data_IF_949164409942
#
_entry.id   IF_949164409942
#
_cell.length_a   1.000
_cell.length_b   1.000
_cell.length_c   1.000
_cell.angle_alpha   90.00
_cell.angle_beta   90.00
_cell.angle_gamma   90.00
#
_symmetry.space_group_name_H-M   'P 1'
#
loop_
_entity.id
_entity.type
_entity.pdbx_description
1 polymer ?
#
# COMPACT_ATOMS: atom_id res chain seq x y z
N UNK A 1 21.87 -67.56 -17.89
CA UNK A 1 22.26 -67.00 -19.78
C UNK A 1 21.39 -67.90 -20.24
N UNK A 2 21.15 -67.69 -21.72
CA UNK A 2 20.77 -66.20 -22.11
C UNK A 2 20.17 -66.12 -23.02
N UNK A 3 19.10 -65.39 -23.13
CA UNK A 3 18.31 -65.17 -24.21
C UNK A 3 17.05 -65.83 -25.20
N UNK A 4 15.99 -64.84 -25.89
CA UNK A 4 16.72 -65.21 -27.49
C UNK A 4 15.91 -64.26 -28.39
N UNK A 5 16.64 -62.83 -28.87
CA UNK A 5 15.92 -62.38 -29.94
C UNK A 5 14.30 -61.92 -30.40
N UNK A 6 14.13 -60.76 -30.98
CA UNK A 6 13.60 -60.18 -32.16
C UNK A 6 13.06 -60.49 -32.57
N UNK A 7 11.62 -60.08 -32.88
CA UNK A 7 10.62 -59.81 -34.43
C UNK A 7 9.99 -58.68 -33.65
N UNK A 8 9.73 -58.16 -35.10
CA UNK A 8 8.79 -56.53 -35.81
C UNK A 8 7.47 -57.33 -35.93
N UNK A 9 6.72 -56.80 -35.71
CA UNK A 9 5.20 -56.89 -36.60
C UNK A 9 4.26 -55.56 -36.54
N UNK A 10 3.56 -55.11 -37.77
CA UNK A 10 2.86 -54.06 -37.33
C UNK A 10 1.09 -54.80 -37.11
N UNK A 11 0.34 -54.09 -37.04
CA UNK A 11 -1.31 -54.30 -37.04
C UNK A 11 -1.93 -53.23 -37.16
N UNK A 12 -3.14 -52.94 -37.86
CA UNK A 12 -3.42 -51.36 -38.21
C UNK A 12 -5.15 -51.75 -37.16
N UNK A 13 -5.58 -50.73 -36.17
CA UNK A 13 -6.72 -50.42 -36.19
C UNK A 13 -6.85 -49.42 -35.22
N UNK A 14 -7.80 -48.33 -35.19
CA UNK A 14 -9.08 -48.29 -35.29
C UNK A 14 -9.57 -46.28 -34.64
N UNK A 15 -10.01 -45.86 -36.27
CA UNK A 15 -10.40 -44.73 -35.78
C UNK A 15 -11.64 -44.66 -34.70
N UNK A 16 -11.84 -44.21 -34.14
CA UNK A 16 -13.52 -43.92 -33.30
C UNK A 16 -13.40 -42.32 -32.44
N UNK A 17 -14.74 -42.00 -33.12
CA UNK A 17 -14.89 -40.32 -33.08
C UNK A 17 -14.88 -39.85 -31.10
N UNK A 18 -14.70 -39.40 -31.38
CA UNK A 18 -15.45 -38.62 -30.19
C UNK A 18 -15.69 -37.13 -30.55
N UNK A 19 -16.62 -36.42 -30.35
CA UNK A 19 -16.69 -35.01 -31.06
C UNK A 19 -17.77 -34.59 -29.25
N UNK A 20 -16.75 -33.59 -28.72
CA UNK A 20 -16.89 -33.15 -27.02
C UNK A 20 -16.85 -31.42 -27.62
N UNK A 21 -18.03 -30.97 -28.07
CA UNK A 21 -17.56 -29.16 -28.34
C UNK A 21 -17.66 -29.00 -26.95
N UNK A 22 -16.23 -27.84 -26.36
CA UNK A 22 -16.34 -27.31 -25.55
C UNK A 22 -16.94 -25.98 -25.32
N UNK A 23 -18.06 -25.83 -24.90
CA UNK A 23 -18.34 -24.43 -25.38
C UNK A 23 -17.45 -23.43 -24.11
N UNK A 24 -17.05 -22.23 -24.81
CA UNK A 24 -16.63 -21.24 -23.67
C UNK A 24 -17.70 -20.74 -22.64
N UNK A 25 -17.26 -21.15 -21.11
CA UNK A 25 -17.96 -20.13 -20.24
C UNK A 25 -17.94 -18.68 -20.13
N UNK A 26 -18.58 -17.94 -20.24
CA UNK A 26 -18.47 -16.36 -20.86
C UNK A 26 -18.39 -16.33 -18.88
N UNK A 27 -16.80 -15.91 -18.48
CA UNK A 27 -16.30 -15.03 -17.43
C UNK A 27 -17.51 -13.94 -17.52
N UNK A 28 -17.88 -13.48 -16.19
CA UNK A 28 -18.90 -12.49 -16.12
C UNK A 28 -17.88 -11.29 -15.97
N UNK A 29 -17.81 -10.13 -16.37
CA UNK A 29 -16.67 -9.37 -16.60
C UNK A 29 -17.64 -7.84 -15.90
N UNK A 30 -18.12 -7.91 -14.52
CA UNK A 30 -18.55 -7.18 -13.74
C UNK A 30 -18.17 -6.98 -12.23
N UNK A 31 -16.34 -6.74 -12.04
CA UNK A 31 -16.37 -6.43 -10.44
C UNK A 31 -15.34 -5.74 -10.28
N UNK A 32 -15.75 -4.65 -10.23
CA UNK A 32 -14.50 -3.69 -9.68
C UNK A 32 -13.69 -3.83 -8.62
N UNK A 33 -12.61 -3.86 -8.88
CA UNK A 33 -11.39 -4.07 -6.91
C UNK A 33 -12.22 -3.52 -5.99
N UNK A 34 -12.65 -4.32 -5.22
CA UNK A 34 -13.54 -3.80 -3.80
C UNK A 34 -12.19 -2.94 -3.35
N UNK A 35 -12.03 -1.87 -3.15
CA UNK A 35 -11.24 -1.12 -2.11
C UNK A 35 -11.65 -1.18 -0.79
N UNK A 36 -10.31 -1.35 0.14
CA UNK A 36 -10.58 -1.24 0.97
C UNK A 36 -10.02 -0.25 2.23
N UNK A 37 -11.17 0.45 2.83
CA UNK A 37 -10.56 1.68 3.96
C UNK A 37 -9.30 1.51 4.21
N UNK A 38 -9.11 0.33 5.06
CA UNK A 38 -8.25 -0.08 5.81
C UNK A 38 -6.87 0.33 5.44
N UNK A 39 -7.10 -0.39 4.30
CA UNK A 39 -5.77 -0.36 3.46
C UNK A 39 -5.07 0.99 2.72
N UNK A 40 -6.27 1.67 2.31
CA UNK A 40 -6.30 3.13 1.46
C UNK A 40 -5.50 4.24 3.22
N UNK A 41 -6.08 4.16 3.73
CA UNK A 41 -5.77 4.65 5.38
C UNK A 41 -4.57 4.71 5.90
N UNK A 42 -4.26 3.12 5.89
CA UNK A 42 -2.57 3.12 6.46
C UNK A 42 -1.69 3.17 5.10
N UNK A 43 -2.17 3.72 3.72
CA UNK A 43 -1.16 3.80 2.64
C UNK A 43 -1.25 5.42 2.62
N UNK A 44 -2.15 5.91 3.19
CA UNK A 44 -2.39 7.49 3.83
C UNK A 44 -1.61 8.10 5.14
N UNK A 45 -1.62 7.33 5.55
CA UNK A 45 -0.55 7.55 6.72
C UNK A 45 0.94 7.53 6.84
N UNK A 46 1.26 6.47 6.08
CA UNK A 46 2.53 5.60 5.81
C UNK A 46 3.88 6.62 6.16
N UNK A 47 3.88 7.67 5.65
CA UNK A 47 4.67 8.74 5.63
C UNK A 47 4.90 9.32 6.90
N UNK A 48 3.58 10.12 7.35
CA UNK A 48 3.29 10.49 8.79
C UNK A 48 3.96 9.40 10.23
N UNK A 49 3.21 8.41 10.18
CA UNK A 49 3.74 7.22 10.76
C UNK A 49 5.55 7.02 10.64
N UNK A 50 6.13 6.96 9.18
CA UNK A 50 7.75 6.50 9.39
C UNK A 50 8.57 7.83 10.25
N UNK A 51 7.62 8.88 9.97
CA UNK A 51 8.40 9.84 10.69
C UNK A 51 7.92 10.33 12.08
N UNK A 52 7.32 9.95 12.69
CA UNK A 52 6.66 10.39 14.06
C UNK A 52 6.43 9.01 15.20
N UNK A 53 5.92 8.04 13.95
CA UNK A 53 5.90 7.04 15.00
C UNK A 53 4.27 6.19 15.22
N UNK A 54 3.91 5.63 15.66
CA UNK A 54 2.36 5.38 16.04
C UNK A 54 2.00 6.30 17.38
N UNK A 55 0.66 6.69 16.79
CA UNK A 55 0.63 7.58 18.14
C UNK A 55 -0.06 7.19 19.19
N UNK A 56 0.27 7.14 20.35
CA UNK A 56 -0.88 6.58 21.54
C UNK A 56 -2.22 7.49 21.12
N UNK A 57 -3.01 6.80 20.80
CA UNK A 57 -4.64 6.91 20.12
C UNK A 57 -5.30 7.05 21.53
N UNK A 58 -4.83 7.66 23.20
CA UNK A 58 -5.87 7.74 24.61
C UNK A 58 -6.88 8.60 23.99
N UNK A 59 -7.84 8.94 24.83
CA UNK A 59 -9.26 9.37 24.73
C UNK A 59 -9.22 10.78 24.35
N UNK A 60 -8.02 11.54 25.31
CA UNK A 60 -7.49 13.23 24.91
C UNK A 60 -7.33 13.36 23.43
N UNK A 61 -6.32 11.80 22.95
CA UNK A 61 -6.03 12.15 21.68
C UNK A 61 -7.05 12.46 20.77
N UNK A 62 -7.68 11.15 21.19
CA UNK A 62 -8.87 10.95 19.84
C UNK A 62 -10.05 12.40 19.66
N UNK A 63 -10.21 13.03 20.91
CA UNK A 63 -11.25 14.15 20.98
C UNK A 63 -10.24 15.03 20.27
N UNK A 64 -9.40 15.33 20.34
CA UNK A 64 -8.60 16.53 19.35
C UNK A 64 -8.01 16.08 18.06
N UNK A 65 -8.79 14.86 17.64
CA UNK A 65 -8.42 14.28 16.21
C UNK A 65 -9.54 15.02 15.52
N UNK A 66 -10.50 14.42 16.52
CA UNK A 66 -12.30 15.02 15.89
C UNK A 66 -12.88 16.20 15.81
N UNK A 67 -12.01 17.38 17.18
CA UNK A 67 -11.96 18.57 16.78
C UNK A 67 -11.61 19.47 15.80
N UNK A 68 -10.33 18.87 15.45
CA UNK A 68 -9.94 19.04 13.77
C UNK A 68 -10.33 18.78 13.06
N UNK A 69 -11.14 17.46 12.94
CA UNK A 69 -12.06 17.08 11.93
C UNK A 69 -13.03 18.24 11.73
N UNK A 70 -13.45 18.28 12.75
CA UNK A 70 -15.20 19.55 12.50
C UNK A 70 -14.35 20.80 12.12
N UNK A 71 -13.45 21.11 12.57
CA UNK A 71 -12.68 22.51 12.11
C UNK A 71 -12.25 22.50 10.44
N UNK A 72 -11.60 21.50 10.40
CA UNK A 72 -11.48 21.43 8.41
C UNK A 72 -12.65 21.17 7.89
N UNK A 73 -13.75 20.38 8.44
CA UNK A 73 -15.01 20.70 7.48
C UNK A 73 -15.47 22.41 7.78
N UNK A 74 -15.28 22.40 8.70
CA UNK A 74 -16.00 23.89 9.20
C UNK A 74 -15.64 24.82 7.95
N UNK A 75 -14.11 24.74 8.01
CA UNK A 75 -13.64 25.83 7.23
C UNK A 75 -13.47 25.83 5.94
N UNK A 76 -13.43 24.44 5.11
CA UNK A 76 -13.88 23.92 4.05
C UNK A 76 -15.04 24.23 3.51
N UNK A 77 -16.15 23.58 3.82
CA UNK A 77 -17.78 23.91 3.73
C UNK A 77 -17.24 25.86 3.58
N UNK A 78 -17.06 26.65 4.74
CA UNK A 78 -17.42 27.91 4.80
C UNK A 78 -16.54 28.71 3.80
N UNK A 79 -15.69 28.24 2.82
CA UNK A 79 -14.62 28.60 2.18
C UNK A 79 -13.22 29.82 3.11
N UNK A 80 -13.70 29.88 4.05
CA UNK A 80 -12.76 31.14 4.69
C UNK A 80 -11.92 30.80 5.38
N UNK A 81 -10.84 31.09 5.68
CA UNK A 81 -9.17 31.04 6.44
C UNK A 81 -8.94 29.25 5.73
N UNK A 82 -9.10 29.38 4.86
CA UNK A 82 -8.80 27.36 4.29
C UNK A 82 -7.18 28.09 4.40
N UNK A 83 -6.81 29.17 4.08
CA UNK A 83 -4.93 29.23 4.19
C UNK A 83 -4.53 28.81 5.30
N UNK A 84 -5.17 28.93 6.44
CA UNK A 84 -5.15 28.50 7.71
C UNK A 84 -4.97 26.74 7.82
N UNK A 85 -5.28 25.62 7.33
CA UNK A 85 -4.97 24.39 7.20
C UNK A 85 -4.07 24.13 6.56
N UNK A 86 -3.51 23.19 7.43
CA UNK A 86 -2.25 23.17 6.84
C UNK A 86 -2.45 21.32 6.30
N UNK A 87 -1.16 20.69 6.40
CA UNK A 87 -0.78 19.17 5.88
C UNK A 87 -0.90 18.55 7.20
N UNK A 88 -1.02 18.77 8.46
CA UNK A 88 -0.95 18.93 9.80
C UNK A 88 -2.24 18.53 10.39
N UNK A 89 -3.43 19.41 9.64
CA UNK A 89 -4.65 19.54 10.32
C UNK A 89 -5.16 18.27 9.02
N UNK A 90 -4.78 17.47 7.91
CA UNK A 90 -5.18 16.56 6.97
C UNK A 90 -4.56 15.34 7.54
N UNK A 91 -3.17 15.55 8.14
CA UNK A 91 -3.04 13.88 8.81
C UNK A 91 -4.12 13.95 9.37
N UNK A 92 -4.09 15.05 10.71
CA UNK A 92 -5.20 14.43 11.69
C UNK A 92 -6.35 14.13 11.31
N UNK A 93 -6.93 14.33 10.09
CA UNK A 93 -8.40 13.28 9.66
C UNK A 93 -8.08 12.16 9.22
N UNK A 94 -6.52 11.93 8.75
CA UNK A 94 -6.39 10.41 8.15
C UNK A 94 -5.89 9.49 9.00
N UNK A 95 -5.21 10.34 10.71
CA UNK A 95 -5.18 9.49 11.36
C UNK A 95 -6.67 9.26 12.46
N UNK A 96 -7.22 10.18 12.28
CA UNK A 96 -8.52 9.37 12.83
C UNK A 96 -9.03 8.46 12.14
N UNK A 97 -9.35 8.34 10.51
CA UNK A 97 -9.58 7.08 9.97
C UNK A 97 -9.01 5.94 10.07
N UNK A 98 -7.54 6.22 10.28
CA UNK A 98 -6.66 5.45 10.66
C UNK A 98 -6.66 4.60 11.90
N UNK A 99 -7.31 5.66 12.82
CA UNK A 99 -7.69 4.92 14.32
C UNK A 99 -8.82 4.08 14.21
N UNK A 100 -9.74 4.73 13.28
CA UNK A 100 -11.27 3.51 13.03
C UNK A 100 -10.86 2.83 12.67
N UNK A 101 -10.03 2.58 11.66
CA UNK A 101 -9.12 1.45 10.90
C UNK A 101 -8.83 0.22 11.99
N UNK A 102 -7.89 0.44 12.66
CA UNK A 102 -6.79 -0.25 13.45
C UNK A 102 -7.71 -0.59 14.80
N UNK A 103 -8.61 -0.02 15.77
CA UNK A 103 -9.48 -0.05 16.67
C UNK A 103 -10.32 -1.05 16.56
N UNK A 104 -9.53 -2.17 17.94
CA UNK A 104 -10.52 -3.42 18.54
C UNK A 104 -11.84 -3.60 19.08
N UNK A 105 -11.94 -2.27 19.52
CA UNK A 105 -13.40 -1.99 20.05
C UNK A 105 -14.57 -2.79 19.14
N UNK A 106 -15.65 -3.13 19.41
CA UNK A 106 -16.85 -3.29 18.47
C UNK A 106 -17.28 -1.86 17.99
N UNK A 107 -17.81 -1.89 17.07
CA UNK A 107 -17.86 -0.18 16.14
C UNK A 107 -19.57 -0.01 16.56
N UNK A 108 -19.89 -0.45 17.70
CA UNK A 108 -21.44 -0.12 17.94
C UNK A 108 -20.93 0.48 19.29
N UNK A 109 -19.50 0.24 20.41
CA UNK A 109 -19.22 0.82 21.42
C UNK A 109 -18.40 2.14 20.49
N UNK A 110 -17.97 1.94 19.90
CA UNK A 110 -17.00 3.45 18.81
C UNK A 110 -17.93 4.15 18.52
N UNK A 111 -19.13 3.84 17.90
CA UNK A 111 -19.94 4.88 17.89
C UNK A 111 -20.73 5.47 18.71
N UNK A 112 -21.28 4.58 19.61
CA UNK A 112 -21.61 5.17 20.68
C UNK A 112 -20.28 6.57 21.62
N UNK A 113 -19.51 5.54 22.11
CA UNK A 113 -18.38 6.78 22.45
C UNK A 113 -17.75 7.91 21.61
N UNK A 114 -17.71 8.10 20.51
CA UNK A 114 -16.80 8.82 19.38
C UNK A 114 -17.84 9.72 18.77
N UNK A 115 -19.36 8.73 18.14
CA UNK A 115 -20.09 9.46 17.26
C UNK A 115 -18.86 9.40 15.51
N UNK A 116 -18.98 8.17 15.43
CA UNK A 116 -17.96 7.37 14.69
C UNK A 116 -18.99 8.00 13.01
N UNK A 117 -20.14 7.19 13.17
CA UNK A 117 -20.88 7.59 11.97
C UNK A 117 -20.96 9.01 11.27
N UNK A 118 -21.37 10.13 12.66
CA UNK A 118 -21.26 11.63 12.45
C UNK A 118 -20.29 11.70 12.02
N UNK A 119 -18.60 11.68 12.17
CA UNK A 119 -17.22 12.08 11.51
C UNK A 119 -17.31 11.57 9.94
N UNK A 120 -17.69 10.30 9.68
CA UNK A 120 -17.76 9.93 8.84
C UNK A 120 -18.90 10.54 7.43
N UNK A 121 -20.10 10.87 7.96
CA UNK A 121 -20.70 11.15 6.85
C UNK A 121 -20.19 13.07 6.88
N UNK A 122 -19.55 13.41 7.89
CA UNK A 122 -19.37 14.97 7.80
C UNK A 122 -17.82 14.85 6.53
N UNK A 123 -16.81 14.38 6.51
CA UNK A 123 -15.84 13.77 5.78
C UNK A 123 -16.88 13.46 4.15
N UNK A 124 -17.62 12.68 4.35
CA UNK A 124 -18.48 12.40 2.81
C UNK A 124 -19.54 13.58 2.50
N UNK A 125 -19.77 14.43 3.67
CA UNK A 125 -21.13 15.82 2.81
C UNK A 125 -20.30 16.44 2.26
N UNK A 126 -20.69 16.13 0.65
CA UNK A 126 -19.86 17.36 -0.48
C UNK A 126 -19.85 18.68 -0.20
N UNK A 127 -20.74 19.19 0.61
CA UNK A 127 -20.38 20.60 0.72
C UNK A 127 -19.33 21.24 1.51
N UNK A 128 -18.94 19.68 2.35
CA UNK A 128 -17.68 20.45 3.04
C UNK A 128 -16.65 19.77 2.51
N UNK A 129 -16.64 19.53 1.17
CA UNK A 129 -15.42 20.15 0.07
C UNK A 129 -14.21 19.36 0.47
N UNK A 130 -13.88 18.31 1.33
CA UNK A 130 -12.96 17.19 1.83
C UNK A 130 -12.42 16.94 0.77
N UNK A 131 -11.14 16.06 1.07
CA UNK A 131 -9.79 15.87 0.00
C UNK A 131 -11.06 14.55 -0.29
N UNK A 132 -10.73 13.69 -1.55
CA UNK A 132 -11.68 12.82 -2.11
C UNK A 132 -11.07 11.68 -1.79
N UNK A 133 -9.42 11.50 -1.56
CA UNK A 133 -8.95 10.71 -0.94
C UNK A 133 -9.77 10.14 0.76
N UNK A 134 -10.09 11.12 1.34
CA UNK A 134 -10.56 11.07 2.45
C UNK A 134 -12.15 10.68 2.50
N UNK A 135 -12.86 11.18 1.60
CA UNK A 135 -14.12 11.20 1.04
C UNK A 135 -14.29 9.45 0.63
N UNK A 136 -13.41 8.83 -0.29
CA UNK A 136 -13.48 7.22 -0.50
C UNK A 136 -13.13 6.37 0.64
N UNK A 137 -12.08 6.96 1.76
CA UNK A 137 -11.88 6.05 2.62
C UNK A 137 -13.11 5.88 3.85
N UNK A 138 -13.63 7.20 3.91
CA UNK A 138 -14.95 7.23 5.24
C UNK A 138 -15.73 6.53 4.12
N UNK A 139 -16.27 6.69 3.18
CA UNK A 139 -17.24 5.91 2.21
C UNK A 139 -17.15 4.51 2.76
N UNK A 140 -15.95 3.79 2.29
CA UNK A 140 -15.38 2.35 2.81
C UNK A 140 -16.13 2.39 3.97
N UNK A 141 -15.69 2.65 5.01
CA UNK A 141 -15.73 2.90 6.07
C UNK A 141 -17.30 2.44 6.78
N UNK A 142 -18.12 3.82 5.91
CA UNK A 142 -19.44 3.41 6.47
C UNK A 142 -20.50 2.96 5.61
N UNK A 143 -19.88 2.09 4.84
CA UNK A 143 -20.64 1.25 3.95
C UNK A 143 -20.40 -0.35 4.42
N UNK A 144 -19.10 -0.31 4.65
CA UNK A 144 -18.71 -1.70 5.76
C UNK A 144 -19.54 -2.14 6.95
N UNK A 145 -19.81 -0.53 7.78
CA UNK A 145 -20.38 -0.32 9.09
C UNK A 145 -21.86 -0.68 8.81
N UNK A 146 -22.09 0.04 8.14
CA UNK A 146 -24.14 -0.19 7.62
C UNK A 146 -24.28 -1.77 7.05
N UNK A 147 -23.21 -2.90 6.58
CA UNK A 147 -23.75 -3.54 6.13
C UNK A 147 -23.65 -4.42 7.39
N UNK A 148 -22.95 -4.38 8.44
CA UNK A 148 -23.11 -5.25 10.11
C UNK A 148 -23.70 -4.26 11.06
N UNK A 149 -25.06 -3.72 10.40
CA UNK A 149 -25.79 -2.42 10.74
C UNK A 149 -25.28 -1.91 12.62
N UNK A 150 -23.53 -1.05 12.29
CA UNK A 150 -23.33 -0.58 13.13
C UNK A 150 -22.80 -1.66 14.38
N UNK A 151 -22.94 -2.37 14.02
CA UNK A 151 -22.34 -3.72 15.38
C UNK A 151 -24.00 -4.04 16.14
N UNK A 152 -24.85 -3.01 16.10
CA UNK A 152 -26.31 -3.61 16.41
C UNK A 152 -26.34 -4.73 16.35
N UNK A 153 -27.23 -5.48 17.39
CA UNK A 153 -27.42 -6.86 17.64
C UNK A 153 -28.76 -6.70 16.70
N UNK A 154 -28.96 -7.55 15.97
CA UNK A 154 -30.71 -7.61 14.97
C UNK A 154 -31.22 -8.93 16.10
N UNK A 155 -32.15 -8.15 16.86
CA UNK A 155 -32.73 -8.51 17.74
C UNK A 155 -33.91 -9.64 17.07
N UNK A 156 -33.83 -11.08 16.87
CA UNK A 156 -34.79 -11.92 16.15
C UNK A 156 -36.21 -11.09 16.00
N UNK A 157 -36.87 -11.06 14.70
CA UNK A 157 -38.17 -10.39 14.33
C UNK A 157 -39.20 -11.20 15.46
N UNK A 158 -39.72 -11.06 16.22
CA UNK A 158 -40.92 -11.70 16.60
C UNK A 158 -41.98 -10.83 15.43
N UNK A 159 -43.34 -11.80 14.83
CA UNK A 159 -44.06 -11.13 14.04
C UNK A 159 -45.18 -10.67 14.97
N UNK A 160 -45.26 -9.30 14.04
CA UNK A 160 -45.90 -7.78 15.10
C UNK A 160 -47.35 -8.27 15.37
N UNK A 161 -47.96 -7.67 16.65
CA UNK A 161 -49.04 -7.97 16.77
C UNK A 161 -49.61 -6.07 16.40
N UNK A 162 -50.73 -5.60 16.00
CA UNK A 162 -51.04 -4.29 15.48
C UNK A 162 -52.13 -3.71 16.78
N UNK A 163 -51.42 -2.56 17.31
CA UNK A 163 -51.66 -1.55 17.55
C UNK A 163 -50.78 -0.19 17.93
N UNK A 164 -51.07 1.37 17.65
CA UNK A 164 -52.61 1.64 17.01
C UNK A 164 -51.91 3.18 17.18
N UNK A 165 -52.59 3.82 16.62
CA UNK A 165 -52.79 5.50 16.39
C UNK A 165 -52.26 6.68 17.36
N UNK A 166 -51.61 7.43 17.44
CA UNK A 166 -51.79 8.93 18.02
C UNK A 166 -51.27 10.05 17.14
N UNK A 167 -51.53 11.03 16.42
CA UNK A 167 -51.36 12.44 16.28
C UNK A 167 -50.43 13.38 16.74
N UNK A 168 -50.01 13.76 15.93
CA UNK A 168 -49.68 15.32 15.34
C UNK A 168 -48.89 16.13 16.24
N UNK A 169 -47.91 16.83 16.03
CA UNK A 169 -47.93 18.79 15.83
C UNK A 169 -46.77 19.53 14.94
N UNK A 170 -46.66 20.06 13.65
CA UNK A 170 -45.81 20.45 13.24
C UNK A 170 -45.53 22.01 14.43
N UNK A 171 -44.57 22.68 14.15
CA UNK A 171 -44.42 23.88 14.53
C UNK A 171 -43.19 23.76 13.38
N UNK A 172 -43.19 25.53 12.53
CA UNK A 172 -42.71 26.18 12.01
C UNK A 172 -41.88 27.48 12.86
N UNK A 173 -40.76 28.05 12.14
CA UNK A 173 -41.07 29.68 11.98
C UNK A 173 -39.55 30.14 11.56
N UNK A 174 -39.03 30.94 10.88
CA UNK A 174 -38.09 32.00 10.93
C UNK A 174 -36.56 31.51 11.22
N UNK A 175 -35.66 32.42 9.80
CA UNK A 175 -34.38 32.90 10.11
C UNK A 175 -34.70 34.29 10.52
N UNK A 176 -33.72 35.07 11.09
CA UNK A 176 -33.17 36.05 11.50
C UNK A 176 -31.75 36.26 11.60
N UNK A 177 -31.23 37.54 10.69
CA UNK A 177 -30.16 38.04 10.63
C UNK A 177 -29.64 39.01 11.68
N UNK A 178 -28.19 38.56 12.68
CA UNK A 178 -27.13 40.24 12.69
C UNK A 178 -25.63 39.97 12.93
N UNK A 179 -24.85 40.83 12.32
CA UNK A 179 -23.40 40.43 12.93
C UNK A 179 -23.25 41.30 14.53
N UNK A 180 -22.17 41.03 14.63
CA UNK A 180 -21.05 41.94 15.70
C UNK A 180 -20.15 41.96 15.14
N UNK A 181 -19.36 43.44 15.08
CA UNK A 181 -17.63 42.77 15.18
C UNK A 181 -17.90 43.87 16.85
N UNK A 182 -16.88 43.83 17.48
CA UNK A 182 -15.22 44.01 16.62
C UNK A 182 -14.20 42.77 17.51
N UNK A 183 -12.99 42.97 18.03
CA UNK A 183 -12.00 43.62 17.86
C UNK A 183 -10.72 42.95 17.27
N UNK A 184 -9.58 43.91 17.65
CA UNK A 184 -8.21 43.23 16.48
C UNK A 184 -7.42 43.09 17.87
N UNK A 185 -6.78 41.90 17.63
CA UNK A 185 -5.48 41.27 18.57
C UNK A 185 -4.44 41.45 17.72
N UNK A 186 -3.43 42.17 17.75
CA UNK A 186 -2.28 42.20 17.31
C UNK A 186 -1.00 40.98 18.39
N UNK A 187 -0.66 39.69 17.53
CA UNK A 187 0.52 39.14 17.94
C UNK A 187 1.62 39.38 16.72
N UNK A 188 2.91 39.65 16.80
CA UNK A 188 3.82 39.47 16.09
C UNK A 188 4.65 38.34 17.68
N UNK A 189 5.34 37.82 16.95
CA UNK A 189 6.37 37.54 16.02
C UNK A 189 6.87 35.44 15.65
N UNK A 190 7.79 35.05 15.13
CA UNK A 190 9.19 35.69 14.04
C UNK A 190 9.17 34.53 13.00
N UNK A 191 9.81 34.54 11.83
CA UNK A 191 10.40 33.75 11.28
C UNK A 191 9.03 33.58 10.07
N UNK A 192 8.69 34.35 9.52
CA UNK A 192 7.80 34.06 8.17
C UNK A 192 8.20 33.14 6.78
N UNK A 193 8.25 32.13 7.33
CA UNK A 193 8.32 31.11 5.37
C UNK A 193 7.24 30.66 5.68
N UNK A 194 6.14 30.81 4.36
CA UNK A 194 4.91 30.15 4.28
C UNK A 194 5.46 28.82 2.92
N UNK A 195 5.62 27.54 3.12
CA UNK A 195 5.53 26.65 2.31
C UNK A 195 4.63 26.84 1.37
N UNK A 196 5.20 26.55 -0.02
CA UNK A 196 4.03 26.29 -0.59
C UNK A 196 3.46 24.71 -1.38
N UNK A 197 1.84 24.62 -1.58
CA UNK A 197 1.30 23.47 -1.58
C UNK A 197 2.42 23.01 -2.72
N UNK A 198 2.42 21.41 -3.37
CA UNK A 198 3.22 20.94 -3.81
C UNK A 198 2.37 21.15 -5.38
N UNK A 199 3.45 21.77 -5.97
CA UNK A 199 3.06 21.32 -7.51
C UNK A 199 3.24 19.99 -8.48
N UNK A 200 1.89 19.49 -9.09
CA UNK A 200 1.84 18.07 -9.58
C UNK A 200 1.85 18.52 -11.00
N UNK A 201 3.16 18.18 -11.65
CA UNK A 201 3.69 18.70 -13.14
C UNK A 201 3.56 17.36 -13.96
N UNK A 202 3.01 16.75 -14.75
CA UNK A 202 2.63 15.88 -15.81
C UNK A 202 3.30 16.21 -16.67
N UNK A 203 3.79 14.96 -17.39
CA UNK A 203 4.85 14.98 -18.54
C UNK A 203 3.38 15.12 -19.87
N UNK A 204 4.11 15.95 -21.20
CA UNK A 204 3.13 15.37 -21.89
C UNK A 204 3.45 14.01 -23.19
N UNK A 205 1.73 13.49 -23.35
CA UNK A 205 1.67 12.41 -23.75
C UNK A 205 2.42 11.57 -24.72
N UNK A 206 2.99 12.47 -25.72
CA UNK A 206 4.16 12.71 -26.54
C UNK A 206 5.65 12.02 -25.91
N UNK A 207 5.87 12.72 -24.92
CA UNK A 207 7.11 12.75 -24.02
C UNK A 207 8.22 11.48 -24.39
N UNK A 208 8.70 11.10 -24.67
CA UNK A 208 9.50 9.76 -25.06
C UNK A 208 9.99 8.75 -24.11
N UNK A 209 10.17 9.56 -22.72
CA UNK A 209 10.49 9.08 -21.28
C UNK A 209 9.14 8.65 -20.39
N UNK A 210 8.60 9.52 -20.33
CA UNK A 210 7.46 10.24 -19.33
C UNK A 210 5.79 10.06 -20.06
N UNK A 211 5.69 10.15 -21.16
CA UNK A 211 4.27 10.33 -21.50
C UNK A 211 4.13 8.79 -21.74
N UNK A 212 3.08 8.36 -22.66
CA UNK A 212 1.98 7.37 -22.28
C UNK A 212 2.74 5.76 -22.58
N UNK A 213 3.59 5.98 -23.62
CA UNK A 213 4.39 5.03 -24.02
C UNK A 213 6.07 5.31 -23.23
N UNK A 214 6.23 6.34 -22.76
CA UNK A 214 7.70 5.83 -21.95
C UNK A 214 7.85 5.21 -20.88
N UNK A 215 8.60 4.87 -20.85
CA UNK A 215 9.48 3.67 -19.52
C UNK A 215 9.17 4.06 -18.21
N UNK A 216 8.67 5.72 -17.58
CA UNK A 216 7.87 6.07 -16.58
C UNK A 216 6.37 7.12 -16.99
N UNK A 217 5.78 6.19 -18.05
CA UNK A 217 4.42 6.43 -18.27
C UNK A 217 3.81 6.71 -16.82
N UNK A 218 2.80 7.38 -16.61
CA UNK A 218 1.43 7.86 -15.51
C UNK A 218 2.77 8.02 -14.31
N UNK A 219 3.50 8.54 -14.51
CA UNK A 219 4.52 9.05 -13.13
C UNK A 219 4.97 10.60 -13.40
N UNK A 220 4.54 10.90 -12.41
CA UNK A 220 4.17 12.81 -12.13
C UNK A 220 5.73 13.08 -11.55
N UNK A 221 5.98 14.30 -11.27
CA UNK A 221 6.69 15.38 -10.93
C UNK A 221 5.99 15.81 -9.97
N UNK A 222 6.33 16.12 -8.55
CA UNK A 222 5.58 16.66 -7.31
C UNK A 222 6.70 17.16 -6.92
N UNK A 223 6.47 18.80 -6.57
CA UNK A 223 7.40 19.54 -6.40
C UNK A 223 7.25 20.22 -4.89
N UNK A 224 7.69 19.96 -3.86
CA UNK A 224 7.82 20.62 -2.56
C UNK A 224 8.81 21.50 -2.49
N UNK A 225 10.05 20.83 -2.11
CA UNK A 225 11.43 21.43 -1.74
C UNK A 225 12.37 20.74 -2.83
N UNK A 226 12.26 19.30 -3.12
CA UNK A 226 12.77 18.46 -4.19
C UNK A 226 11.92 17.92 -5.12
N UNK A 227 12.50 17.71 -6.74
CA UNK A 227 11.66 16.53 -7.56
C UNK A 227 11.72 15.04 -6.46
N UNK A 228 10.29 14.77 -6.93
CA UNK A 228 9.92 13.31 -6.05
C UNK A 228 8.79 13.07 -7.20
N UNK A 229 9.07 11.41 -7.84
CA UNK A 229 8.92 10.86 -8.60
C UNK A 229 7.82 10.29 -7.88
N UNK A 230 6.33 10.46 -8.27
CA UNK A 230 5.17 10.06 -7.43
C UNK A 230 3.83 9.20 -9.21
N UNK A 231 4.23 7.65 -8.78
CA UNK A 231 2.76 7.40 -9.40
C UNK A 231 1.57 7.96 -9.62
N UNK A 232 0.84 8.22 -10.44
CA UNK A 232 -0.51 8.74 -10.60
C UNK A 232 -1.96 7.99 -10.33
N UNK A 233 -3.23 8.97 -10.23
CA UNK A 233 -3.62 8.38 -9.44
C UNK A 233 -4.31 7.36 -9.74
N UNK A 234 -4.33 7.01 -11.25
CA UNK A 234 -5.03 5.97 -11.93
C UNK A 234 -4.42 4.70 -12.73
N UNK A 235 -3.34 4.55 -12.59
CA UNK A 235 -2.49 3.48 -13.11
C UNK A 235 -1.30 2.69 -12.33
N UNK A 236 -1.63 2.66 -10.68
CA UNK A 236 -1.04 1.81 -9.99
C UNK A 236 -1.78 0.28 -9.78
N UNK A 237 -1.06 -0.80 -11.02
CA UNK A 237 -0.95 -2.09 -10.86
C UNK A 237 -0.80 -2.87 -9.55
N UNK A 238 -2.16 -3.50 -8.76
CA UNK A 238 -2.11 -4.70 -7.60
C UNK A 238 -1.12 -5.52 -7.24
N UNK A 239 -0.05 -4.73 -6.29
CA UNK A 239 1.24 -5.48 -6.03
C UNK A 239 0.68 -6.85 -5.36
N UNK A 240 0.01 -7.03 -4.68
CA UNK A 240 -0.93 -7.74 -3.43
C UNK A 240 -1.01 -9.25 -4.29
N UNK A 241 -0.69 -9.51 -5.33
CA UNK A 241 -0.52 -10.61 -6.10
C UNK A 241 0.08 -11.88 -5.95
N UNK A 242 0.15 -12.76 -5.46
CA UNK A 242 1.08 -13.94 -5.22
C UNK A 242 1.56 -14.12 -6.77
N UNK A 243 2.74 -14.89 -6.84
CA UNK A 243 3.79 -15.32 -8.04
C UNK A 243 4.36 -13.95 -9.09
N UNK A 244 4.08 -14.15 -10.53
CA UNK A 244 4.95 -13.08 -11.36
C UNK A 244 4.33 -11.63 -11.50
N UNK A 245 2.50 -11.71 -11.02
CA UNK A 245 1.61 -10.51 -11.18
C UNK A 245 1.77 -10.10 -12.94
N UNK A 246 1.67 -10.83 -13.61
CA UNK A 246 2.24 -11.29 -15.32
C UNK A 246 3.66 -10.47 -15.84
N UNK A 247 4.37 -10.04 -15.04
CA UNK A 247 5.86 -9.68 -14.77
C UNK A 247 6.69 -10.77 -15.30
N UNK A 248 7.54 -10.12 -16.40
CA UNK A 248 8.80 -11.48 -16.81
C UNK A 248 10.17 -11.02 -15.84
N UNK A 249 10.66 -12.08 -16.20
CA UNK A 249 12.24 -11.70 -15.33
C UNK A 249 13.08 -11.33 -16.58
N UNK A 250 13.32 -10.39 -16.11
CA UNK A 250 14.65 -9.43 -16.90
C UNK A 250 13.79 -8.16 -17.27
N UNK A 251 12.46 -8.35 -16.58
CA UNK A 251 12.38 -6.44 -16.66
C UNK A 251 12.89 -5.79 -15.92
N UNK A 252 13.20 -4.35 -16.25
CA UNK A 252 13.97 -3.26 -15.39
C UNK A 252 12.85 -2.38 -15.53
N UNK A 253 13.24 -1.64 -14.88
CA UNK A 253 13.07 -0.11 -14.06
C UNK A 253 13.79 0.88 -13.95
N UNK A 254 14.01 2.24 -14.45
CA UNK A 254 15.30 3.33 -14.32
C UNK A 254 14.74 3.47 -12.66
N UNK A 255 13.80 3.46 -11.56
CA UNK A 255 13.43 3.47 -10.62
C UNK A 255 12.02 2.96 -9.89
N UNK A 256 12.80 2.37 -8.15
CA UNK A 256 11.53 2.01 -8.12
C UNK A 256 9.67 2.18 -8.07
N UNK A 257 9.46 3.44 -8.07
CA UNK A 257 8.51 4.01 -8.36
C UNK A 257 7.42 3.33 -9.74
N UNK A 258 8.71 3.34 -10.57
CA UNK A 258 8.02 2.81 -12.15
C UNK A 258 7.97 0.98 -11.56
N UNK A 259 8.64 0.33 -10.63
CA UNK A 259 8.28 -0.82 -10.36
C UNK A 259 6.80 -1.09 -9.88
N UNK A 260 6.66 -0.27 -8.81
CA UNK A 260 5.57 0.29 -8.11
C UNK A 260 4.17 0.62 -9.01
N UNK A 261 4.13 1.24 -9.68
CA UNK A 261 3.19 1.60 -10.89
C UNK A 261 3.14 0.13 -11.49
N UNK A 262 3.80 -0.76 -12.27
CA UNK A 262 4.09 -2.28 -12.16
C UNK A 262 3.60 -3.23 -11.58
N UNK A 263 3.06 -3.02 -10.56
CA UNK A 263 3.17 -4.05 -9.04
C UNK A 263 4.12 -5.26 -9.02
N UNK A 264 5.22 -4.50 -9.28
CA UNK A 264 6.30 -5.18 -9.15
C UNK A 264 6.83 -5.42 -7.77
N UNK A 265 6.27 -4.22 -6.52
CA UNK A 265 6.96 -3.97 -5.31
C UNK A 265 5.81 -3.31 -4.67
N UNK A 266 5.33 -2.98 -3.27
CA UNK A 266 4.33 -2.11 -2.78
C UNK A 266 4.96 -0.74 -2.49
N UNK A 267 6.11 -0.40 -1.65
CA UNK A 267 6.60 0.21 -1.38
C UNK A 267 7.80 1.00 -1.91
N UNK A 268 7.77 2.24 -1.17
CA UNK A 268 8.54 3.48 -2.29
C UNK A 268 9.56 2.91 -1.57
N UNK A 269 10.20 2.70 -0.16
CA UNK A 269 11.28 2.81 0.78
C UNK A 269 11.76 1.68 1.25
N UNK A 270 10.96 0.81 2.28
CA UNK A 270 11.05 0.00 2.86
C UNK A 270 11.28 -1.73 1.78
N UNK A 271 12.28 -2.52 1.90
CA UNK A 271 12.61 -3.40 1.41
C UNK A 271 11.72 -4.74 1.29
N UNK A 272 10.47 -4.80 2.41
CA UNK A 272 9.78 -5.29 2.23
C UNK A 272 8.28 -5.44 1.87
N UNK A 273 7.57 -6.03 1.18
CA UNK A 273 6.31 -6.23 0.89
C UNK A 273 5.46 -6.58 0.88
N UNK A 274 4.45 -7.16 2.25
CA UNK A 274 3.92 -8.07 2.59
C UNK A 274 2.84 -7.96 3.63
N UNK A 275 1.91 -8.92 3.76
CA UNK A 275 1.11 -8.64 5.17
C UNK A 275 1.31 -9.89 6.34
N UNK A 276 1.18 -10.04 7.39
CA UNK A 276 1.32 -10.68 8.85
C UNK A 276 0.27 -11.61 8.06
N UNK A 277 -0.80 -11.97 7.63
CA UNK A 277 -2.22 -12.58 7.65
C UNK A 277 -1.81 -13.46 6.35
N UNK A 278 -1.58 -12.74 5.30
CA UNK A 278 -1.02 -13.64 3.80
C UNK A 278 0.22 -14.16 3.28
N UNK A 279 1.23 -13.16 3.87
CA UNK A 279 2.82 -13.40 3.53
C UNK A 279 3.45 -12.58 2.92
N UNK A 280 4.73 -12.35 2.15
CA UNK A 280 5.19 -11.71 1.60
C UNK A 280 5.14 -11.87 0.36
N UNK A 281 4.26 -10.83 -0.15
CA UNK A 281 4.39 -10.54 -1.92
C UNK A 281 5.90 -10.42 -2.67
N UNK A 282 6.87 -9.41 -2.31
CA UNK A 282 8.18 -8.94 -2.72
C UNK A 282 8.83 -8.62 -1.76
N UNK A 283 10.36 -8.29 -2.30
CA UNK A 283 11.27 -7.89 -1.37
C UNK A 283 12.25 -7.28 -2.63
N UNK A 284 13.11 -6.25 -2.12
CA UNK A 284 14.12 -5.23 -2.76
C UNK A 284 15.69 -5.46 -2.12
N UNK A 285 16.21 -6.03 -2.96
CA UNK A 285 18.14 -6.07 -2.35
C UNK A 285 18.46 -4.78 -3.27
N UNK A 286 18.79 -4.00 -2.04
CA UNK A 286 19.13 -2.99 -2.57
C UNK A 286 20.60 -2.32 -2.03
N UNK A 287 21.25 -3.02 -1.44
CA UNK A 287 22.51 -3.08 -1.00
C UNK A 287 23.03 -2.28 0.57
N UNK A 288 21.50 -1.78 0.77
CA UNK A 288 21.30 -0.96 2.67
C UNK A 288 22.22 -2.51 3.39
N UNK A 289 22.13 -3.81 3.87
CA UNK A 289 22.17 -4.66 4.25
C UNK A 289 23.16 -5.38 3.66
N UNK A 290 23.78 -5.26 2.82
CA UNK A 290 25.25 -5.73 2.31
C UNK A 290 26.35 -6.51 3.48
N UNK A 291 26.15 -5.99 4.60
CA UNK A 291 27.04 -6.36 5.39
C UNK A 291 26.60 -7.84 6.46
N UNK A 292 25.03 -8.27 6.31
CA UNK A 292 24.53 -9.12 6.81
C UNK A 292 23.62 -10.11 5.75
N UNK A 293 23.32 -9.26 4.53
CA UNK A 293 22.68 -10.09 3.51
C UNK A 293 23.66 -10.94 3.10
N UNK A 294 23.51 -12.11 2.47
CA UNK A 294 24.57 -13.09 1.26
C UNK A 294 24.08 -13.20 -0.36
N UNK A 295 23.75 -12.95 -0.95
CA UNK A 295 22.93 -12.74 -1.98
C UNK A 295 24.02 -13.50 -3.27
N UNK A 296 23.57 -14.60 -3.42
CA UNK A 296 24.55 -15.88 -3.95
C UNK A 296 23.45 -15.42 -5.92
N UNK A 297 22.24 -15.06 -6.20
CA UNK A 297 21.58 -15.24 -7.12
C UNK A 297 20.52 -15.93 -6.68
N UNK A 298 20.63 -17.09 -6.79
CA UNK A 298 19.72 -18.31 -6.61
C UNK A 298 19.69 -18.63 -5.21
N UNK A 299 19.94 -18.57 -4.55
CA UNK A 299 20.28 -18.48 -2.86
C UNK A 299 20.56 -16.93 -2.30
N UNK A 300 19.28 -16.68 -1.43
CA UNK A 300 19.68 -15.12 -1.10
C UNK A 300 19.56 -15.27 0.70
N UNK A 301 20.29 -14.70 1.40
CA UNK A 301 20.31 -14.55 2.73
C UNK A 301 19.77 -13.16 3.29
N UNK A 302 18.67 -12.89 3.04
CA UNK A 302 17.66 -11.84 3.83
C UNK A 302 17.75 -11.07 5.30
N UNK A 303 17.65 -10.07 5.69
CA UNK A 303 17.31 -9.60 6.90
C UNK A 303 16.65 -8.85 6.98
N UNK A 304 15.85 -8.48 7.71
CA UNK A 304 14.64 -7.58 8.55
C UNK A 304 15.62 -6.13 8.48
N UNK A 305 14.53 -4.98 8.45
CA UNK A 305 14.34 -3.58 8.77
C UNK A 305 15.29 -3.55 9.94
N UNK A 306 16.41 -2.89 10.25
CA UNK A 306 17.19 -2.66 11.82
C UNK A 306 17.85 -3.37 11.74
N UNK A 307 18.76 -4.21 10.87
CA UNK A 307 19.61 -5.62 11.37
C UNK A 307 20.98 -4.82 11.50
N UNK A 308 21.37 -3.96 11.57
CA UNK A 308 22.65 -3.38 11.09
C UNK A 308 22.52 -2.12 12.50
N UNK A 309 21.65 -2.08 12.90
CA UNK A 309 21.39 -0.62 14.01
C UNK A 309 20.63 -1.10 14.92
N UNK A 310 21.10 -1.87 16.23
CA UNK A 310 19.79 -2.58 17.13
C UNK A 310 19.40 -1.14 17.85
N UNK A 311 18.17 -1.43 18.53
CA UNK A 311 17.31 -0.30 18.78
C UNK A 311 18.26 -0.44 20.62
N UNK A 312 18.84 -1.68 21.34
CA UNK A 312 19.13 -1.41 22.13
C UNK A 312 20.48 -2.51 22.15
N UNK A 313 21.43 -2.29 21.95
CA UNK A 313 23.22 -2.89 22.15
C UNK A 313 23.26 -3.85 23.27
N UNK A 314 22.80 -3.12 24.74
CA UNK A 314 23.04 -3.26 25.83
C UNK A 314 21.28 -4.80 26.19
N UNK A 315 20.78 -5.17 25.13
CA UNK A 315 19.52 -5.52 25.17
C UNK A 315 18.99 -5.97 24.01
N UNK A 316 19.91 -6.41 23.27
CA UNK A 316 19.62 -6.84 21.71
C UNK A 316 18.28 -7.63 21.69
N UNK A 317 17.07 -7.49 21.03
CA UNK A 317 15.56 -8.02 20.71
C UNK A 317 15.32 -7.69 19.78
N UNK A 318 14.98 -8.45 19.07
CA UNK A 318 14.15 -9.19 17.35
C UNK A 318 12.85 -8.12 17.91
N UNK A 319 12.66 -7.39 16.79
CA UNK A 319 11.37 -7.14 16.21
C UNK A 319 10.98 -8.19 15.79
N UNK A 320 10.66 -8.94 16.24
CA UNK A 320 9.27 -9.87 15.88
C UNK A 320 7.69 -9.21 15.48
N UNK A 321 7.23 -8.59 15.95
CA UNK A 321 5.97 -7.97 16.25
C UNK A 321 5.81 -6.57 14.94
N UNK A 322 7.35 -6.77 13.87
CA UNK A 322 6.67 -5.94 12.75
C UNK A 322 6.31 -6.32 11.84
N UNK A 323 5.17 -5.81 11.26
CA UNK A 323 4.46 -6.14 9.95
C UNK A 323 4.92 -6.74 8.97
N UNK A 324 6.18 -6.09 8.21
CA UNK A 324 7.04 -7.13 7.59
C UNK A 324 8.11 -8.22 8.09
N UNK A 325 8.32 -7.68 8.85
CA UNK A 325 8.84 -9.01 9.50
C UNK A 325 7.91 -10.53 9.62
N UNK A 326 7.03 -10.18 10.07
CA UNK A 326 5.73 -11.15 10.01
C UNK A 326 5.30 -11.68 8.99
N UNK A 327 5.29 -10.88 8.08
CA UNK A 327 5.08 -11.26 6.56
C UNK A 327 6.14 -11.96 5.85
N UNK A 328 7.58 -12.15 6.41
CA UNK A 328 8.64 -13.21 5.84
C UNK A 328 8.33 -14.22 6.87
N UNK A 329 8.29 -14.69 7.82
CA UNK A 329 7.74 -15.57 9.03
C UNK A 329 6.73 -16.40 8.29
N UNK A 330 5.42 -15.58 7.64
CA UNK A 330 4.30 -16.39 7.33
C UNK A 330 5.02 -17.21 5.78
N UNK A 331 5.40 -15.95 5.19
CA UNK A 331 5.79 -16.98 3.95
C UNK A 331 6.90 -18.37 4.39
N UNK A 332 7.89 -17.82 4.98
CA UNK A 332 8.77 -19.74 5.36
C UNK A 332 7.63 -20.27 6.34
N UNK A 333 6.26 -20.31 6.34
CA UNK A 333 5.03 -21.41 6.80
C UNK A 333 4.19 -21.98 5.73
N UNK A 334 3.93 -20.90 4.92
CA UNK A 334 3.14 -21.13 3.73
C UNK A 334 3.78 -21.04 2.37
N UNK A 335 4.69 -21.15 2.13
CA UNK A 335 5.59 -21.51 0.73
C UNK A 335 5.20 -20.97 0.08
N UNK A 336 4.24 -19.63 -0.10
CA UNK A 336 4.18 -18.66 -1.08
C UNK A 336 5.03 -17.86 -1.93
N UNK A 337 5.40 -17.87 -3.43
CA UNK A 337 6.39 -17.31 -4.05
C UNK A 337 5.96 -15.96 -3.72
N UNK A 338 7.83 -15.37 -3.60
CA UNK A 338 7.97 -13.77 -3.15
C UNK A 338 8.84 -13.82 -4.63
N UNK A 339 7.99 -12.33 -4.97
CA UNK A 339 8.97 -11.62 -6.10
C UNK A 339 10.56 -10.64 -5.38
N UNK A 340 11.80 -11.19 -5.93
CA UNK A 340 12.96 -10.69 -5.75
C UNK A 340 12.81 -9.74 -6.70
N UNK A 341 13.38 -8.69 -6.12
CA UNK A 341 14.02 -7.21 -7.50
C UNK A 341 15.37 -6.89 -6.60
N UNK A 342 16.36 -6.96 -7.51
CA UNK A 342 17.49 -5.93 -7.35
C UNK A 342 17.88 -4.73 -7.57
N UNK A 343 18.61 -3.71 -7.10
CA UNK A 343 18.89 -2.57 -7.65
C UNK A 343 20.22 -2.70 -7.81
N UNK A 344 20.88 -1.91 -8.54
CA UNK A 344 22.28 -1.59 -8.87
C UNK A 344 23.27 -1.39 -7.76
N UNK A 345 22.54 -1.11 -6.52
CA UNK A 345 23.38 -0.80 -5.27
C UNK A 345 23.85 -2.18 -4.53
N UNK A 346 22.81 -3.62 -4.93
CA UNK A 346 23.17 -4.39 -4.11
C UNK A 346 24.59 -5.11 -4.33
N UNK A 347 24.91 -6.13 -3.40
CA UNK A 347 26.42 -6.08 -2.78
C UNK A 347 26.04 -7.16 -4.12
N UNK A 348 25.86 -8.06 -4.89
CA UNK A 348 25.80 -9.46 -5.27
C UNK A 348 26.78 -8.50 -6.91
N UNK A 349 27.04 -9.55 -7.65
CA UNK A 349 28.02 -9.09 -8.89
C UNK A 349 27.02 -9.63 -9.70
N UNK A 350 25.92 -10.35 -9.77
CA UNK A 350 24.76 -10.74 -10.59
C UNK A 350 23.72 -9.54 -11.15
N UNK A 351 23.57 -8.54 -10.18
CA UNK A 351 22.74 -7.14 -9.88
C UNK A 351 22.76 -6.42 -11.14
N UNK A 352 21.61 -5.51 -11.80
CA UNK A 352 21.62 -4.70 -12.66
C UNK A 352 22.69 -3.66 -13.04
N UNK A 353 22.78 -3.26 -14.19
CA UNK A 353 24.05 -2.06 -14.28
C UNK A 353 23.43 -0.74 -13.78
N UNK A 354 21.78 -0.97 -13.65
CA UNK A 354 21.65 0.51 -13.30
C UNK A 354 19.95 0.02 -13.13
N UNK A 355 19.18 0.95 -12.39
CA UNK A 355 18.20 1.00 -11.89
C UNK A 355 17.72 -0.28 -10.81
N UNK A 356 16.20 -1.12 -11.01
CA UNK A 356 15.60 -1.89 -10.99
C UNK A 356 15.20 -3.14 -11.93
N UNK A 357 16.12 -4.13 -10.97
CA UNK A 357 15.36 -5.33 -12.15
C UNK A 357 14.88 -6.24 -11.58
N UNK A 358 13.86 -6.99 -11.77
CA UNK A 358 12.91 -8.82 -11.56
C UNK A 358 13.69 -10.04 -11.88
N UNK A 359 14.03 -10.31 -10.85
CA UNK A 359 15.04 -11.84 -11.20
C UNK A 359 14.00 -12.95 -10.78
N UNK A 360 12.99 -12.86 -10.70
CA UNK A 360 12.03 -13.71 -10.42
C UNK A 360 11.33 -14.24 -9.46
N UNK A 361 10.79 -15.29 -9.21
CA UNK A 361 10.17 -15.77 -7.92
C UNK A 361 10.79 -16.54 -7.31
N UNK A 362 11.17 -16.88 -5.56
CA UNK A 362 11.37 -17.21 -4.53
C UNK A 362 10.73 -17.76 -3.23
N UNK A 363 11.31 -19.22 -2.71
CA UNK A 363 10.16 -19.61 -1.68
C UNK A 363 11.57 -19.31 -0.39
N UNK A 364 10.55 -18.81 0.64
CA UNK A 364 11.20 -18.74 1.72
C UNK A 364 11.02 -19.86 1.95
N UNK A 365 12.21 -20.58 2.86
CA UNK A 365 12.56 -21.75 2.95
C UNK A 365 12.61 -21.96 4.27
N UNK A 366 13.55 -21.10 4.94
CA UNK A 366 14.15 -20.86 6.43
C UNK A 366 13.86 -19.35 6.72
N UNK A 367 14.28 -19.42 8.54
CA UNK A 367 14.77 -18.21 8.95
C UNK A 367 15.27 -18.54 10.49
N UNK A 368 16.17 -17.89 10.70
CA UNK A 368 17.18 -17.87 11.85
C UNK A 368 17.32 -16.74 12.50
N UNK A 369 18.05 -16.83 13.71
CA UNK A 369 18.42 -15.59 14.40
C UNK A 369 19.65 -15.22 14.66
N UNK A 370 20.45 -14.28 13.44
CA UNK A 370 21.49 -13.82 13.95
C UNK A 370 22.32 -12.79 14.86
N UNK A 371 23.25 -12.59 14.96
CA UNK A 371 24.08 -11.28 15.58
C UNK A 371 24.81 -10.63 14.52
N UNK A 372 24.52 -9.49 14.17
CA UNK A 372 25.51 -8.98 13.73
C UNK A 372 26.92 -8.09 13.94
N UNK A 373 27.97 -7.71 13.32
CA UNK A 373 29.23 -7.23 14.06
C UNK A 373 29.20 -5.97 15.06
N UNK A 374 28.60 -5.78 15.38
CA UNK A 374 27.92 -4.79 16.47
C UNK A 374 27.10 -5.76 17.91
N UNK A 375 27.01 -6.60 18.16
CA UNK A 375 26.26 -7.21 19.17
C UNK A 375 24.70 -7.32 19.22
N UNK A 376 23.91 -6.46 17.87
CA UNK A 376 22.77 -6.41 17.60
C UNK A 376 22.05 -7.99 16.75
N UNK A 377 20.73 -8.44 17.59
CA UNK A 377 19.83 -9.48 16.96
C UNK A 377 19.26 -9.06 15.83
N UNK A 378 19.20 -9.96 15.43
CA UNK A 378 18.47 -9.62 13.74
C UNK A 378 17.93 -11.06 13.34
N UNK A 379 17.25 -11.44 12.42
CA UNK A 379 16.37 -12.50 11.84
C UNK A 379 16.91 -12.33 10.22
N UNK A 380 17.79 -13.22 9.76
CA UNK A 380 17.81 -13.61 8.41
C UNK A 380 17.10 -14.73 8.18
N UNK A 381 16.36 -14.50 6.76
CA UNK A 381 15.35 -15.24 5.94
C UNK A 381 16.37 -16.43 4.79
N UNK A 382 16.52 -17.69 4.77
CA UNK A 382 17.18 -18.25 3.62
C UNK A 382 16.01 -18.27 2.43
N UNK A 383 16.28 -18.02 1.43
CA UNK A 383 15.42 -17.57 0.29
C UNK A 383 16.01 -18.53 -0.78
N UNK A 384 15.80 -19.43 -1.61
CA UNK A 384 15.88 -20.36 -2.94
C UNK A 384 14.99 -19.99 -3.60
N UNK A 385 15.56 -19.31 -4.96
CA UNK A 385 14.98 -18.93 -6.00
C UNK A 385 14.24 -20.48 -6.58
N UNK A 386 12.73 -20.18 -7.46
CA UNK A 386 11.99 -21.40 -7.63
C UNK A 386 12.64 -21.69 -8.54
N UNK A 387 12.35 -23.36 -9.14
CA UNK A 387 12.42 -24.27 -10.26
C UNK A 387 11.40 -23.13 -11.71
N UNK A 388 11.06 -23.96 -12.84
CA UNK A 388 10.40 -23.35 -14.05
C UNK A 388 10.16 -22.04 -14.16
N UNK A 389 11.21 -21.00 -13.86
CA UNK A 389 11.22 -20.33 -14.69
C UNK A 389 12.51 -19.57 -15.56
N UNK A 390 12.76 -18.47 -16.32
CA UNK A 390 13.89 -18.22 -16.68
C UNK A 390 15.29 -18.18 -16.13
N UNK A 391 15.96 -18.29 -16.39
CA UNK A 391 17.01 -18.24 -15.78
C UNK A 391 17.25 -16.58 -15.47
N UNK A 392 18.08 -15.98 -14.30
CA UNK A 392 18.35 -14.28 -14.06
C UNK A 392 19.25 -14.00 -14.65
N UNK A 393 18.57 -12.67 -15.76
CA UNK A 393 18.67 -12.04 -16.91
C UNK A 393 19.50 -11.03 -16.55
N UNK A 394 21.17 -11.20 -16.72
CA UNK A 394 22.08 -10.90 -16.42
C UNK A 394 22.40 -9.73 -17.42
N UNK A 395 21.97 -9.86 -18.49
CA UNK A 395 22.10 -8.83 -19.42
C UNK A 395 21.02 -8.08 -19.51
N UNK A 396 20.51 -7.75 -18.86
CA UNK A 396 19.30 -6.29 -18.73
C UNK A 396 19.67 -5.86 -17.35
N UNK A 397 19.65 -4.40 -17.07
CA UNK A 397 19.03 -3.06 -18.25
C UNK A 397 20.48 -3.29 -19.53
N UNK A 398 20.02 -3.47 -20.66
CA UNK A 398 20.44 -3.03 -21.64
C UNK A 398 21.44 -1.89 -22.00
N UNK A 399 22.73 -1.87 -22.40
CA UNK A 399 23.33 -0.43 -22.67
C UNK A 399 22.17 0.94 -23.10
N UNK A 400 21.19 0.20 -24.21
CA UNK A 400 20.58 1.77 -24.48
C UNK A 400 19.44 1.95 -23.65
N UNK A 401 18.89 0.33 -22.91
CA UNK A 401 17.98 1.18 -21.80
C UNK A 401 18.51 1.67 -20.59
N UNK A 402 19.83 1.19 -19.98
CA UNK A 402 21.27 1.93 -19.53
C UNK A 402 20.74 3.56 -19.55
N UNK A 403 21.06 3.85 -20.95
CA UNK A 403 21.32 5.42 -21.49
C UNK A 403 19.95 6.03 -21.41
N UNK A 404 18.51 5.33 -21.44
CA UNK A 404 17.61 5.85 -21.24
C UNK A 404 16.92 6.59 -19.82
N UNK A 405 17.66 5.50 -18.85
CA UNK A 405 17.49 5.62 -17.16
C UNK A 405 18.04 6.44 -16.85
N UNK A 406 19.18 7.08 -17.71
CA UNK A 406 20.25 8.15 -16.90
C UNK A 406 19.24 9.50 -17.15
N UNK A 407 18.59 9.66 -18.37
CA UNK A 407 18.00 10.32 -18.71
C UNK A 407 16.61 10.90 -17.90
N UNK A 408 16.39 9.80 -17.19
CA UNK A 408 15.15 10.45 -16.07
C UNK A 408 15.36 11.42 -15.65
N UNK A 409 16.34 11.40 -14.92
CA UNK A 409 16.72 12.36 -13.65
C UNK A 409 17.03 14.02 -14.46
N UNK A 410 16.97 14.36 -15.82
CA UNK A 410 16.75 15.21 -16.56
C UNK A 410 15.39 15.81 -16.41
N UNK A 411 14.25 14.88 -16.70
CA UNK A 411 13.31 14.99 -15.96
C UNK A 411 12.12 15.57 -17.22
N UNK A 412 11.33 16.32 -17.02
CA UNK A 412 10.58 17.13 -18.51
C UNK A 412 10.12 18.44 -18.19
#
# INVERSE_FOLDING_TARGET
MSSPTTSGGQSQSELASISGINSPRKLSSDASPRIDPRELVADSVDYYLSQNGEPDFNPAFIKTLKDNLTLVAMKLKSGRNIEQLTDEHMDKVLLFLYWVAQNKKPIAELHKEHNVRGCLLAIEDTRNNMPEDCQIIAKGFREEFEAINWGVPVEPEVPDEPKAKTRTKRARVEEKSALPKPKAAKVHNKDGKTEKPACIIRARDDHKIFGLHGIMHHIVMSVKKSKIWVVDKYEKKDFRVFGHNGLEVGMCWPMRVAAMRDGAHGAPVAGISGTAAEGCYSIVVSGEYDDVDVDNGDTLHYSTANAHDPKDILKPTVDKQNPYTQSLIRSSKTKKPVRVLRTSKSGWNGRPAKGVRYDGLYTVVKYEQKTNLKGGLYLSFFLKRNDNQPPIDRSRPTFEEGAIFDKVKDGF
#
